data_IF_052748563080
#
_entry.id   IF_052748563080
#
_cell.length_a   1.000
_cell.length_b   1.000
_cell.length_c   1.000
_cell.angle_alpha   90.00
_cell.angle_beta   90.00
_cell.angle_gamma   90.00
#
_symmetry.space_group_name_H-M   'P 1'
#
loop_
_entity.id
_entity.type
_entity.pdbx_description
1 polymer ?
#
# COMPACT_ATOMS: atom_id res chain seq x y z
N UNK A 1 19.41 -12.68 29.58
CA UNK A 1 18.95 -12.95 28.36
C UNK A 1 18.14 -12.59 27.76
N UNK A 2 18.22 -11.86 26.34
CA UNK A 2 17.17 -11.20 25.61
C UNK A 2 16.09 -11.86 25.92
N UNK A 3 15.40 -10.64 26.13
CA UNK A 3 13.66 -11.37 26.17
C UNK A 3 13.39 -11.84 24.93
N UNK A 4 12.97 -13.09 24.60
CA UNK A 4 12.15 -13.19 23.64
C UNK A 4 10.82 -12.64 23.23
N UNK A 5 11.40 -11.80 21.93
CA UNK A 5 10.57 -10.46 21.44
C UNK A 5 9.40 -10.97 20.49
N UNK A 6 8.32 -11.49 20.74
CA UNK A 6 6.99 -11.93 20.14
C UNK A 6 6.09 -10.57 20.52
N UNK A 7 5.69 -10.35 19.04
CA UNK A 7 4.67 -9.03 18.54
C UNK A 7 3.58 -9.85 17.94
N UNK A 8 2.50 -9.10 17.76
CA UNK A 8 1.57 -9.92 16.91
C UNK A 8 0.77 -8.65 16.05
N UNK A 9 0.18 -9.11 14.44
CA UNK A 9 -1.02 -8.01 13.64
C UNK A 9 -1.89 -9.25 14.03
N UNK A 10 -2.91 -8.33 14.59
CA UNK A 10 -4.02 -9.54 14.72
C UNK A 10 -5.40 -8.89 14.10
N UNK A 11 -5.90 -9.00 13.04
CA UNK A 11 -6.74 -7.98 11.89
C UNK A 11 -8.26 -9.20 12.02
N UNK A 12 -9.14 -8.64 12.35
CA UNK A 12 -10.71 -8.82 11.87
C UNK A 12 -10.82 -9.21 11.06
N UNK A 13 -11.39 -10.11 9.72
CA UNK A 13 -11.50 -10.14 8.54
C UNK A 13 -12.85 -9.91 8.04
N UNK A 14 -13.31 -8.64 8.52
CA UNK A 14 -14.21 -7.91 7.96
C UNK A 14 -14.43 -6.73 6.79
N UNK A 15 -13.28 -7.16 6.12
CA UNK A 15 -13.25 -6.42 4.74
C UNK A 15 -11.28 -6.31 4.38
N UNK A 16 -11.35 -5.61 3.25
CA UNK A 16 -9.82 -5.50 3.09
C UNK A 16 -8.98 -4.91 4.27
N UNK A 17 -7.58 -5.29 3.57
CA UNK A 17 -6.58 -4.43 4.83
C UNK A 17 -6.34 -3.05 4.59
N UNK A 18 -7.21 -2.25 5.45
CA UNK A 18 -6.89 -0.75 5.33
C UNK A 18 -5.22 -0.25 5.41
N UNK A 19 -5.04 0.82 5.35
CA UNK A 19 -3.74 1.40 5.70
C UNK A 19 -3.23 1.56 7.10
N UNK A 20 -3.75 1.86 7.74
CA UNK A 20 -4.03 1.83 9.60
C UNK A 20 -3.44 0.40 9.78
N UNK A 21 -3.79 -0.48 9.24
CA UNK A 21 -3.88 -1.72 9.73
C UNK A 21 -2.57 -2.02 9.26
N UNK A 22 -2.61 -2.11 8.00
CA UNK A 22 -0.80 -2.53 7.12
C UNK A 22 0.32 -1.72 7.82
N UNK A 23 -0.04 -0.41 8.63
CA UNK A 23 1.41 -0.01 9.07
C UNK A 23 1.22 -0.44 10.83
N UNK A 24 0.12 -0.60 11.33
CA UNK A 24 0.58 -1.23 12.56
C UNK A 24 0.70 -2.96 12.19
N UNK A 25 0.77 -3.43 11.40
CA UNK A 25 1.63 -5.04 10.75
C UNK A 25 3.17 -4.43 10.52
N UNK A 26 3.62 -3.62 9.60
CA UNK A 26 4.77 -3.10 9.20
C UNK A 26 5.52 -2.50 10.77
N UNK A 27 5.08 -1.92 11.51
CA UNK A 27 5.98 -1.43 12.63
C UNK A 27 6.01 -2.71 13.68
N UNK A 28 4.99 -3.76 13.66
CA UNK A 28 5.26 -4.96 14.54
C UNK A 28 6.19 -5.84 13.60
N UNK A 29 6.23 -5.67 12.46
CA UNK A 29 7.06 -6.56 11.94
C UNK A 29 8.57 -6.00 11.82
N UNK A 30 8.93 -4.59 11.62
CA UNK A 30 10.16 -3.85 11.76
C UNK A 30 10.53 -4.17 13.75
N UNK A 31 9.88 -4.17 14.08
CA UNK A 31 10.12 -3.98 15.64
C UNK A 31 10.60 -5.58 15.65
N UNK A 32 9.84 -6.50 15.21
CA UNK A 32 10.58 -7.77 15.62
C UNK A 32 11.86 -8.70 14.77
N UNK A 33 11.95 -7.90 13.40
CA UNK A 33 12.95 -7.73 12.80
C UNK A 33 14.25 -7.54 13.34
N UNK A 34 14.04 -5.97 14.02
CA UNK A 34 15.10 -5.47 14.47
C UNK A 34 15.62 -5.89 15.67
N UNK A 35 14.79 -6.76 16.45
CA UNK A 35 14.97 -6.66 17.57
C UNK A 35 15.56 -8.91 18.02
N UNK A 36 15.63 -9.51 16.31
CA UNK A 36 15.79 -10.63 15.86
C UNK A 36 14.11 -11.71 16.90
N UNK A 37 13.13 -11.08 16.97
CA UNK A 37 12.33 -11.60 17.15
C UNK A 37 11.27 -12.20 16.49
N UNK A 38 9.70 -12.67 17.22
CA UNK A 38 9.05 -13.24 15.74
C UNK A 38 7.58 -12.16 16.02
N UNK A 39 7.46 -12.34 14.45
CA UNK A 39 6.25 -11.48 14.12
C UNK A 39 4.98 -12.72 13.51
N UNK A 40 3.90 -12.69 14.74
CA UNK A 40 2.90 -13.45 14.31
C UNK A 40 1.55 -12.76 13.59
N UNK A 41 0.63 -14.06 13.07
CA UNK A 41 -0.19 -13.32 12.38
C UNK A 41 -1.28 -13.98 13.40
N UNK A 42 -2.54 -13.41 14.06
CA UNK A 42 -3.66 -13.99 13.95
C UNK A 42 -4.56 -13.64 13.72
N UNK A 43 -6.06 -14.45 13.53
CA UNK A 43 -7.24 -13.94 12.89
C UNK A 43 -8.03 -13.76 13.74
N UNK A 44 -8.25 -12.67 14.11
CA UNK A 44 -9.82 -12.66 15.07
C UNK A 44 -11.28 -12.54 14.11
N UNK A 45 -11.16 -13.72 14.07
CA UNK A 45 -12.31 -14.13 13.11
C UNK A 45 -13.96 -14.68 14.44
N UNK A 46 -13.96 -14.10 15.24
CA UNK A 46 -15.09 -14.45 16.37
C UNK A 46 -16.49 -13.85 15.90
N UNK A 47 -16.58 -12.92 15.60
CA UNK A 47 -17.81 -12.68 14.57
C UNK A 47 -18.20 -12.93 13.15
N UNK A 48 -18.72 -14.33 13.46
CA UNK A 48 -18.92 -15.19 12.28
C UNK A 48 -19.34 -14.74 11.11
N UNK A 49 -20.63 -13.32 11.25
CA UNK A 49 -21.69 -12.44 10.39
C UNK A 49 -20.76 -11.83 9.53
N UNK A 50 -19.93 -11.09 10.48
CA UNK A 50 -18.88 -10.34 9.65
C UNK A 50 -17.58 -10.84 8.80
N UNK A 51 -17.23 -11.84 9.31
CA UNK A 51 -16.23 -12.47 8.54
C UNK A 51 -16.53 -13.29 6.94
N UNK A 52 -15.29 -12.58 6.06
CA UNK A 52 -15.48 -13.35 5.19
C UNK A 52 -14.08 -14.20 4.56
N UNK A 53 -14.27 -15.14 3.30
CA UNK A 53 -13.02 -15.14 2.82
C UNK A 53 -12.32 -14.55 2.45
N UNK A 54 -13.13 -13.94 1.77
CA UNK A 54 -12.27 -13.07 0.03
C UNK A 54 -11.64 -11.85 1.51
N UNK A 55 -12.33 -11.72 2.53
CA UNK A 55 -11.80 -10.54 3.85
C UNK A 55 -9.95 -11.04 4.20
N UNK A 56 -10.94 -12.21 4.11
CA UNK A 56 -8.87 -12.97 5.08
C UNK A 56 -7.99 -12.96 3.71
N UNK A 57 -8.56 -13.93 3.02
CA UNK A 57 -7.81 -12.96 1.40
C UNK A 57 -7.02 -12.13 1.48
N UNK A 58 -7.86 -11.47 0.85
CA UNK A 58 -7.33 -9.68 0.81
C UNK A 58 -6.32 -8.90 1.73
N UNK A 59 -6.32 -9.92 3.13
CA UNK A 59 -5.25 -9.75 4.43
C UNK A 59 -3.92 -10.19 4.00
N UNK A 60 -4.10 -11.99 3.35
CA UNK A 60 -2.89 -12.43 3.28
C UNK A 60 -2.21 -11.83 1.99
N UNK A 61 -2.89 -11.95 1.18
CA UNK A 61 -2.88 -11.00 0.16
C UNK A 61 -1.97 -9.46 0.36
N UNK A 62 -2.57 -8.89 0.45
CA UNK A 62 -1.64 -7.56 0.83
C UNK A 62 -0.54 -7.77 1.91
N UNK A 63 -0.29 -8.56 3.07
CA UNK A 63 0.57 -8.73 3.77
C UNK A 63 2.04 -9.20 3.48
N UNK A 64 1.72 -10.44 2.21
CA UNK A 64 2.36 -10.73 0.79
C UNK A 64 3.38 -9.86 0.35
N UNK A 65 1.95 -8.94 -0.15
CA UNK A 65 2.31 -7.91 -1.65
C UNK A 65 3.49 -7.20 -0.55
N UNK A 66 3.19 -6.46 0.29
CA UNK A 66 3.90 -5.88 1.22
C UNK A 66 5.39 -6.14 1.79
N UNK A 67 5.64 -8.04 1.56
CA UNK A 67 6.68 -8.45 2.00
C UNK A 67 6.55 -8.97 3.53
N UNK A 68 5.71 -8.79 4.30
CA UNK A 68 5.56 -8.70 5.50
C UNK A 68 5.17 -10.46 6.29
N UNK A 69 6.03 -11.19 5.90
CA UNK A 69 5.91 -12.18 6.22
C UNK A 69 5.77 -12.40 7.57
N UNK A 70 4.92 -13.65 7.76
CA UNK A 70 4.85 -13.89 9.48
C UNK A 70 5.61 -15.09 9.90
N UNK A 71 6.40 -15.23 10.89
CA UNK A 71 7.35 -16.49 11.65
C UNK A 71 5.81 -17.84 11.81
N UNK A 72 4.70 -17.30 12.36
CA UNK A 72 3.58 -18.10 12.85
C UNK A 72 2.43 -17.26 12.48
N UNK A 73 1.35 -18.19 12.32
CA UNK A 73 0.09 -17.71 11.99
C UNK A 73 -1.07 -18.60 10.73
N UNK A 74 -1.57 -18.41 10.43
CA UNK A 74 -2.21 -19.01 8.89
C UNK A 74 -1.36 -19.57 7.99
N UNK A 75 -1.22 -20.43 7.56
CA UNK A 75 -0.56 -21.07 6.36
C UNK A 75 1.02 -21.79 7.03
N UNK A 76 1.34 -21.28 7.81
CA UNK A 76 3.02 -21.11 8.43
C UNK A 76 2.83 -21.90 9.52
N UNK A 77 3.40 -22.80 10.01
CA UNK A 77 3.72 -23.73 11.20
C UNK A 77 3.85 -22.91 12.37
N UNK A 78 3.47 -23.15 13.68
CA UNK A 78 4.06 -22.41 14.45
C UNK A 78 3.32 -23.51 16.10
N UNK A 79 4.11 -23.14 17.10
CA UNK A 79 4.53 -23.75 18.15
C UNK A 79 2.66 -23.48 19.03
N UNK A 80 2.26 -22.37 18.66
CA UNK A 80 1.33 -21.77 19.39
C UNK A 80 -0.40 -21.49 18.81
N UNK A 81 -0.42 -22.25 17.57
CA UNK A 81 -1.66 -22.83 17.13
C UNK A 81 -2.95 -23.23 17.93
N UNK A 82 -3.92 -23.44 16.82
CA UNK A 82 -4.27 -22.74 16.01
C UNK A 82 -4.27 -21.35 16.56
N UNK A 83 -4.36 -20.76 14.74
CA UNK A 83 -3.93 -19.33 14.93
C UNK A 83 -5.01 -18.17 14.14
N UNK A 84 -6.31 -19.03 14.22
CA UNK A 84 -7.51 -18.67 14.07
C UNK A 84 -8.84 -18.54 15.37
N UNK A 85 -8.98 -17.51 15.69
CA UNK A 85 -9.68 -17.52 17.26
C UNK A 85 -10.77 -18.34 17.49
N UNK A 86 -11.71 -18.64 16.32
CA UNK A 86 -12.65 -19.34 15.96
C UNK A 86 -12.42 -21.08 16.25
N UNK A 87 -10.71 -21.59 16.00
CA UNK A 87 -10.47 -22.56 16.61
C UNK A 87 -10.05 -23.16 17.58
N UNK A 88 -9.98 -22.12 18.59
CA UNK A 88 -10.07 -21.57 19.90
C UNK A 88 -10.55 -21.54 20.87
N UNK A 89 -11.82 -22.55 20.97
CA UNK A 89 -13.06 -22.25 22.01
C UNK A 89 -12.61 -22.85 23.06
N UNK A 90 -12.32 -24.50 22.84
CA UNK A 90 -11.64 -24.99 23.80
C UNK A 90 -10.37 -24.42 25.14
N UNK A 91 -9.66 -23.67 24.40
CA UNK A 91 -8.74 -22.93 25.43
C UNK A 91 -9.39 -21.91 26.11
N UNK A 92 -10.37 -21.03 25.90
CA UNK A 92 -11.43 -19.92 25.59
C UNK A 92 -12.06 -20.68 27.08
N UNK A 93 -12.83 -21.75 26.76
CA UNK A 93 -13.68 -22.20 28.21
C UNK A 93 -12.51 -22.51 29.53
N UNK A 94 -11.47 -23.13 29.02
CA UNK A 94 -10.73 -22.93 30.17
C UNK A 94 -10.33 -22.56 30.83
N UNK A 95 -10.06 -21.22 30.38
CA UNK A 95 -9.47 -19.49 30.92
C UNK A 95 -10.30 -19.20 31.72
N UNK A 96 -12.41 -19.12 31.06
CA UNK A 96 -13.03 -18.94 31.65
C UNK A 96 -13.20 -19.83 32.66
N UNK A 97 -13.53 -21.42 32.77
CA UNK A 97 -13.30 -21.71 33.66
C UNK A 97 -12.32 -21.34 35.20
N UNK A 98 -11.10 -21.07 34.98
CA UNK A 98 -10.42 -20.86 35.42
C UNK A 98 -10.67 -19.69 36.69
N UNK A 99 -11.19 -18.59 35.95
CA UNK A 99 -11.67 -16.86 36.22
C UNK A 99 -12.81 -17.28 36.98
N UNK A 100 -13.81 -18.35 36.33
CA UNK A 100 -14.83 -18.51 37.63
C UNK A 100 -14.67 -19.48 38.96
N UNK A 101 -13.27 -20.20 38.78
CA UNK A 101 -13.26 -21.02 39.90
C UNK A 101 -12.72 -19.76 40.58
N UNK A 102 -12.07 -18.81 40.20
CA UNK A 102 -11.31 -17.60 40.88
C UNK A 102 -12.03 -16.71 41.31
N UNK A 103 -13.56 -17.20 41.24
CA UNK A 103 -14.50 -15.61 41.42
C UNK A 103 -14.40 -14.68 40.42
N UNK A 104 -13.96 -14.30 39.33
CA UNK A 104 -13.76 -13.23 39.05
C UNK A 104 -14.90 -13.28 37.53
N UNK A 105 -15.94 -14.63 37.99
CA UNK A 105 -16.85 -14.18 36.48
C UNK A 105 -18.66 -14.01 37.40
N UNK A 106 -19.06 -13.39 36.81
CA UNK A 106 -20.41 -13.67 37.22
C UNK A 106 -21.58 -13.85 35.99
N UNK A 107 -22.67 -14.06 36.21
CA UNK A 107 -23.75 -14.57 35.09
C UNK A 107 -24.73 -13.31 35.72
N UNK A 108 -25.34 -12.35 33.85
CA UNK A 108 -25.74 -11.10 34.33
C UNK A 108 -26.80 -11.16 33.18
N UNK A 109 -28.38 -11.38 33.39
CA UNK A 109 -29.14 -11.82 31.67
C UNK A 109 -28.72 -12.37 30.87
N UNK A 110 -28.04 -13.79 31.24
CA UNK A 110 -27.21 -15.20 30.30
C UNK A 110 -26.19 -14.41 30.03
N UNK A 111 -25.83 -13.30 29.79
CA UNK A 111 -23.95 -12.89 29.84
C UNK A 111 -23.58 -13.33 30.93
N UNK A 112 -22.34 -13.88 30.80
CA UNK A 112 -20.82 -14.00 31.48
C UNK A 112 -20.20 -12.97 31.21
N UNK A 113 -19.57 -12.21 32.53
CA UNK A 113 -18.96 -10.87 32.34
C UNK A 113 -18.14 -10.64 33.99
N UNK A 114 -17.22 -10.23 33.57
CA UNK A 114 -15.57 -10.36 34.23
C UNK A 114 -16.01 -8.80 35.32
N UNK A 115 -15.39 -9.63 36.96
CA UNK A 115 -15.97 -8.84 37.71
C UNK A 115 -14.53 -7.64 37.75
N UNK A 116 -14.78 -6.42 37.60
CA UNK A 116 -13.79 -5.31 37.64
C UNK A 116 -13.07 -5.34 39.06
N UNK A 117 -12.03 -5.42 39.22
CA UNK A 117 -11.42 -4.89 41.17
C UNK A 117 -11.96 -3.71 41.29
N UNK A 118 -12.51 -2.78 40.48
CA UNK A 118 -12.77 -1.28 40.64
C UNK A 118 -11.20 -0.24 41.66
N UNK A 119 -10.16 -0.45 40.66
CA UNK A 119 -9.27 -0.07 40.88
C UNK A 119 -8.65 0.79 39.82
N UNK A 120 -7.55 1.82 40.22
CA UNK A 120 -6.83 2.02 39.29
C UNK A 120 -6.09 1.40 38.31
N UNK A 121 -5.98 1.65 37.50
CA UNK A 121 -4.75 1.11 36.31
C UNK A 121 -4.03 2.45 35.66
N UNK A 122 -3.16 2.23 36.08
CA UNK A 122 -1.80 2.79 35.25
C UNK A 122 -0.98 1.97 33.98
N UNK A 123 -1.90 2.70 32.83
CA UNK A 123 -1.12 1.85 31.13
C UNK A 123 0.35 2.73 31.03
N UNK A 124 1.51 2.16 31.29
CA UNK A 124 2.61 2.32 30.70
C UNK A 124 3.18 2.17 29.56
N UNK A 125 2.51 2.69 28.52
CA UNK A 125 3.17 2.84 27.26
C UNK A 125 3.86 3.14 26.97
N UNK A 126 4.82 2.88 25.55
CA UNK A 126 5.70 2.91 24.88
C UNK A 126 5.53 4.18 24.03
N UNK A 127 4.49 4.53 23.24
CA UNK A 127 3.98 5.59 22.66
C UNK A 127 3.69 6.74 23.32
N UNK A 128 2.36 6.27 24.02
CA UNK A 128 1.60 7.62 24.84
C UNK A 128 1.88 7.44 25.95
N UNK A 129 3.08 7.69 26.75
CA UNK A 129 3.40 7.91 28.48
C UNK A 129 2.94 6.87 29.18
N UNK A 130 2.96 7.29 30.53
CA UNK A 130 2.01 6.95 31.59
C UNK A 130 0.65 7.65 31.81
N UNK A 131 -0.12 6.98 31.62
CA UNK A 131 -1.95 7.27 31.59
C UNK A 131 -2.05 6.35 32.76
N UNK A 132 -3.41 7.22 33.82
CA UNK A 132 -3.77 6.41 35.06
C UNK A 132 -5.42 6.36 34.59
N UNK A 133 -5.97 5.22 34.41
CA UNK A 133 -7.49 4.82 34.10
C UNK A 133 -8.01 4.50 35.87
N UNK A 134 -9.33 5.54 35.95
CA UNK A 134 -10.15 5.42 37.38
C UNK A 134 -11.08 4.04 36.43
N UNK A 135 -11.32 3.31 37.14
CA UNK A 135 -11.78 2.11 37.17
C UNK A 135 -13.01 2.07 38.31
N UNK A 136 -12.73 2.31 38.69
CA UNK A 136 -13.50 2.40 40.20
C UNK A 136 -15.34 2.98 40.26
N UNK A 137 -15.51 3.60 39.23
CA UNK A 137 -17.15 4.28 38.79
C UNK A 137 -17.83 3.18 37.71
N UNK A 138 -18.60 2.63 38.53
CA UNK A 138 -19.53 1.37 37.57
C UNK A 138 -20.05 1.77 36.25
N UNK A 139 -20.50 3.20 36.35
CA UNK A 139 -21.38 3.70 35.91
C UNK A 139 -20.25 4.22 34.57
N UNK A 140 -19.44 4.27 34.51
CA UNK A 140 -18.43 4.41 33.45
C UNK A 140 -17.89 3.76 33.10
N UNK A 141 -17.49 2.72 33.73
CA UNK A 141 -16.16 1.74 33.67
C UNK A 141 -17.47 0.05 34.02
N UNK A 142 -18.66 -0.13 33.00
CA UNK A 142 -19.21 -1.82 33.86
C UNK A 142 -18.33 -2.51 33.66
N UNK A 143 -18.69 -3.72 34.44
CA UNK A 143 -17.96 -5.13 34.04
C UNK A 143 -18.41 -5.89 33.00
N UNK A 144 -17.09 -6.19 32.21
CA UNK A 144 -17.02 -6.27 31.02
C UNK A 144 -17.81 -7.77 30.69
N UNK A 145 -18.46 -7.69 29.74
CA UNK A 145 -19.04 -8.91 28.97
C UNK A 145 -17.45 -9.75 28.26
N UNK A 146 -17.44 -11.01 28.82
CA UNK A 146 -16.56 -11.60 28.16
C UNK A 146 -17.71 -12.87 27.04
N UNK A 147 -18.40 -13.37 27.32
CA UNK A 147 -19.18 -13.96 26.39
C UNK A 147 -20.90 -13.65 26.81
N UNK A 148 -21.64 -13.85 25.26
CA UNK A 148 -22.73 -12.73 25.26
C UNK A 148 -23.87 -14.40 25.64
N UNK A 149 -25.04 -13.97 24.96
CA UNK A 149 -26.07 -14.69 25.43
C UNK A 149 -26.18 -15.75 25.01
N UNK A 150 -25.35 -15.36 23.53
CA UNK A 150 -25.60 -16.45 22.34
C UNK A 150 -24.01 -17.74 22.27
N UNK A 151 -23.62 -17.26 23.41
CA UNK A 151 -22.78 -18.15 23.77
C UNK A 151 -21.21 -17.87 23.08
N UNK A 152 -21.56 -16.61 22.24
CA UNK A 152 -19.87 -15.90 21.26
C UNK A 152 -19.71 -15.41 22.39
N UNK A 153 -17.95 -15.57 22.24
CA UNK A 153 -17.40 -15.04 22.93
C UNK A 153 -16.94 -13.06 22.55
N UNK A 154 -16.17 -12.51 23.15
CA UNK A 154 -16.39 -10.97 23.32
C UNK A 154 -14.73 -10.65 22.98
N UNK A 155 -14.59 -9.76 21.84
CA UNK A 155 -12.84 -9.51 21.44
C UNK A 155 -12.11 -9.22 22.85
N UNK A 156 -12.27 -8.48 23.93
CA UNK A 156 -11.73 -8.32 25.08
C UNK A 156 -10.93 -9.60 25.68
N UNK A 157 -11.83 -11.01 25.89
CA UNK A 157 -11.47 -11.73 26.39
C UNK A 157 -10.82 -12.50 25.54
N UNK A 158 -10.70 -13.41 24.23
CA UNK A 158 -10.02 -14.05 23.68
C UNK A 158 -8.74 -13.31 23.44
N UNK A 159 -9.07 -12.05 23.05
CA UNK A 159 -7.50 -10.99 22.72
C UNK A 159 -6.16 -11.25 24.02
N UNK A 160 -6.74 -11.43 25.20
CA UNK A 160 -6.00 -11.60 26.25
C UNK A 160 -5.25 -13.33 26.54
N UNK A 161 -6.21 -13.76 26.58
CA UNK A 161 -5.92 -15.20 26.61
C UNK A 161 -5.33 -15.52 25.39
N UNK A 162 -5.36 -15.37 24.40
CA UNK A 162 -4.40 -15.23 23.07
C UNK A 162 -3.25 -14.38 23.03
N UNK A 163 -2.48 -13.38 23.50
CA UNK A 163 -2.04 -12.56 23.99
C UNK A 163 -0.73 -13.63 24.80
N UNK A 164 -1.39 -13.84 26.07
CA UNK A 164 -0.93 -14.36 27.00
C UNK A 164 -0.49 -16.11 26.74
N UNK A 165 -1.26 -16.93 25.87
CA UNK A 165 -0.81 -18.10 25.55
C UNK A 165 0.03 -18.07 24.03
N UNK A 166 0.43 -17.12 23.39
CA UNK A 166 1.20 -17.02 21.87
C UNK A 166 1.93 -15.84 23.06
N UNK A 167 2.63 -15.74 23.99
CA UNK A 167 3.95 -14.96 24.69
C UNK A 167 3.79 -14.12 23.75
N UNK A 168 3.01 -12.85 24.13
CA UNK A 168 2.88 -11.71 23.61
C UNK A 168 3.88 -11.10 24.40
N UNK A 169 4.73 -10.52 23.94
CA UNK A 169 6.15 -9.64 24.66
C UNK A 169 5.34 -8.36 24.64
N UNK A 170 5.11 -7.60 23.72
CA UNK A 170 4.57 -6.35 22.98
C UNK A 170 3.33 -6.44 22.64
N UNK A 171 2.74 -5.82 22.51
CA UNK A 171 1.21 -5.23 22.23
C UNK A 171 1.16 -4.02 21.25
N UNK A 172 1.33 -3.87 19.89
CA UNK A 172 1.44 -2.58 18.88
C UNK A 172 0.80 -2.65 18.22
N UNK A 173 -0.72 -1.66 18.65
CA UNK A 173 -1.72 -1.66 17.68
C UNK A 173 -2.18 -0.31 17.80
N UNK A 174 -3.11 0.17 16.91
CA UNK A 174 -4.02 1.61 17.08
C UNK A 174 -4.29 2.04 18.51
N UNK A 175 -4.45 3.42 18.33
CA UNK A 175 -4.25 4.01 19.70
C UNK A 175 -6.08 3.87 19.79
N UNK A 176 -7.32 4.03 18.96
CA UNK A 176 -8.16 3.28 19.26
C UNK A 176 -8.45 2.34 20.18
N UNK A 177 -7.21 1.08 20.37
CA UNK A 177 -7.86 0.56 21.30
C UNK A 177 -6.91 0.99 22.91
N UNK A 178 -6.72 2.15 22.36
CA UNK A 178 -6.15 2.52 24.32
C UNK A 178 -6.77 2.52 25.37
N UNK A 179 -8.00 2.87 25.06
CA UNK A 179 -8.93 2.71 26.04
C UNK A 179 -9.53 1.39 26.73
N UNK A 180 -9.44 0.47 26.10
CA UNK A 180 -9.20 -1.16 26.30
C UNK A 180 -8.34 -1.51 27.00
N UNK A 181 -7.42 -1.15 26.70
CA UNK A 181 -5.70 -1.79 27.46
C UNK A 181 -5.95 -1.79 28.98
N UNK A 182 -6.61 -0.83 30.04
CA UNK A 182 -6.79 -1.20 31.62
C UNK A 182 -7.53 -2.56 31.41
N UNK A 183 -8.69 -2.65 31.16
CA UNK A 183 -9.36 -3.87 30.77
C UNK A 183 -8.91 -5.31 30.62
N UNK A 184 -8.04 -5.09 30.01
CA UNK A 184 -7.47 -6.49 29.71
C UNK A 184 -6.41 -6.20 30.52
N UNK A 185 -5.38 -4.93 31.19
CA UNK A 185 -4.87 -5.70 32.30
C UNK A 185 -4.94 -5.94 33.59
N UNK A 186 -6.22 -5.77 34.10
CA UNK A 186 -7.24 -6.48 35.06
C UNK A 186 -7.68 -7.92 34.62
N UNK A 187 -7.65 -8.70 33.43
CA UNK A 187 -7.53 -9.64 33.25
C UNK A 187 -6.61 -10.74 33.53
N UNK A 188 -5.53 -10.21 32.83
CA UNK A 188 -3.78 -10.44 33.23
C UNK A 188 -3.88 -10.43 34.24
N UNK A 189 -4.27 -9.50 35.17
CA UNK A 189 -3.63 -9.94 36.88
C UNK A 189 -4.62 -10.62 37.06
N UNK A 190 -5.53 -11.26 37.08
CA UNK A 190 -6.95 -12.08 37.50
C UNK A 190 -6.13 -12.98 36.93
N UNK A 191 -5.79 -13.48 36.39
CA UNK A 191 -4.65 -14.62 35.91
C UNK A 191 -3.15 -15.23 36.49
N UNK A 192 -3.00 -14.38 37.15
CA UNK A 192 -1.74 -13.99 37.91
C UNK A 192 -0.62 -14.18 36.75
N UNK A 193 -0.76 -13.21 35.52
CA UNK A 193 -0.03 -13.31 34.53
C UNK A 193 0.59 -11.42 34.46
N UNK A 194 1.61 -11.72 33.91
CA UNK A 194 2.01 -10.56 34.05
C UNK A 194 1.45 -9.76 32.25
N UNK A 195 1.67 -8.50 32.42
CA UNK A 195 0.61 -8.06 31.29
C UNK A 195 2.02 -7.69 29.98
N UNK A 196 1.66 -7.98 28.64
CA UNK A 196 2.86 -7.14 28.02
C UNK A 196 3.24 -5.69 27.63
N UNK A 197 3.92 -5.15 27.33
CA UNK A 197 4.18 -3.78 26.90
C UNK A 197 3.39 -3.67 26.03
N UNK A 198 3.11 -2.17 25.81
CA UNK A 198 1.91 -1.54 25.18
C UNK A 198 2.54 -0.44 24.42
N UNK A 199 2.29 -0.17 22.75
CA UNK A 199 2.29 1.23 22.04
C UNK A 199 1.36 1.02 21.65
N UNK A 200 0.56 2.37 21.32
CA UNK A 200 -0.67 2.85 20.77
C UNK A 200 -0.27 3.56 19.71
N UNK A 201 0.03 3.06 18.75
CA UNK A 201 -0.01 3.89 17.18
C UNK A 201 -0.58 5.52 16.52
N UNK A 202 -0.65 6.76 16.80
CA UNK A 202 -1.81 7.11 16.37
C UNK A 202 -2.25 7.28 15.15
N UNK A 203 -3.46 7.47 15.65
CA UNK A 203 -4.41 7.81 14.05
C UNK A 203 -4.25 7.89 12.78
N UNK A 204 -4.28 7.58 11.78
CA UNK A 204 -3.87 8.10 10.08
C UNK A 204 -5.29 9.47 10.27
N UNK A 205 -4.94 10.63 9.53
CA UNK A 205 -5.75 11.75 9.03
C UNK A 205 -5.90 11.93 7.48
N UNK A 206 -6.82 12.34 6.91
CA UNK A 206 -6.61 12.79 5.72
C UNK A 206 -6.66 14.30 6.07
N UNK A 207 -6.11 14.58 4.63
CA UNK A 207 -5.63 16.29 4.47
C UNK A 207 -6.43 17.31 4.94
N UNK A 208 -7.99 16.71 5.30
CA UNK A 208 -8.80 17.46 6.10
C UNK A 208 -8.90 17.67 7.49
N UNK A 209 -8.01 16.74 7.90
CA UNK A 209 -7.91 16.54 9.50
C UNK A 209 -8.69 15.53 10.13
N UNK A 210 -9.68 15.16 9.04
CA UNK A 210 -10.80 13.89 9.97
C UNK A 210 -9.93 12.44 9.82
N UNK A 211 -10.55 11.63 11.02
CA UNK A 211 -10.19 10.46 10.47
C UNK A 211 -10.35 9.32 9.45
N UNK A 212 -9.04 8.96 9.29
CA UNK A 212 -9.72 8.15 7.62
C UNK A 212 -10.09 7.02 8.08
N UNK A 213 -11.34 6.85 7.40
CA UNK A 213 -12.01 5.68 7.06
C UNK A 213 -11.57 4.80 6.07
N UNK A 214 -12.31 3.27 6.18
CA UNK A 214 -12.73 2.45 5.18
C UNK A 214 -13.14 2.69 3.69
N UNK A 215 -13.66 3.84 3.47
CA UNK A 215 -14.75 3.86 2.43
C UNK A 215 -13.28 4.88 1.23
N UNK A 216 -12.34 6.21 2.36
CA UNK A 216 -11.44 6.83 1.70
C UNK A 216 -10.96 6.21 0.80
N UNK A 217 -10.83 7.12 -0.38
CA UNK A 217 -9.71 7.14 -1.52
C UNK A 217 -8.10 6.17 -1.14
N UNK A 218 -7.39 5.25 -1.40
CA UNK A 218 -6.06 5.09 -0.90
C UNK A 218 -6.37 4.42 0.63
N UNK A 219 -7.08 3.96 0.83
CA UNK A 219 -6.97 3.43 2.70
C UNK A 219 -7.08 2.02 2.42
N UNK A 220 -6.78 1.12 1.38
CA UNK A 220 -7.26 -0.34 1.27
C UNK A 220 -5.77 -0.25 0.65
N UNK A 221 -5.04 -1.80 0.71
CA UNK A 221 -3.58 -1.66 0.34
C UNK A 221 -4.01 -2.40 -1.43
N UNK A 222 -5.26 -3.05 -1.50
CA UNK A 222 -5.54 -3.14 -2.78
C UNK A 222 -5.36 -2.72 -3.92
N UNK A 223 -5.96 -0.67 -3.59
CA UNK A 223 -5.63 0.14 -4.10
C UNK A 223 -4.55 0.25 -4.68
N UNK A 224 -3.14 0.36 -4.12
CA UNK A 224 -2.21 0.66 -4.30
C UNK A 224 -1.29 -0.99 -5.39
N UNK A 225 -2.12 -2.02 -5.04
CA UNK A 225 -1.65 -2.93 -6.20
C UNK A 225 -2.15 -3.09 -7.46
N UNK A 226 -3.83 -2.40 -7.26
CA UNK A 226 -4.26 -2.47 -8.76
C UNK A 226 -3.77 -1.06 -9.75
N UNK A 227 -3.27 -0.58 -9.16
CA UNK A 227 -2.84 0.76 -9.53
C UNK A 227 -1.01 1.32 -9.84
N UNK A 228 -0.73 -0.15 -9.23
CA UNK A 228 0.04 -0.83 -10.14
C UNK A 228 1.19 0.17 -9.32
N UNK A 229 1.38 0.50 -7.95
CA UNK A 229 3.02 0.94 -6.72
C UNK A 229 3.53 -0.50 -6.54
N UNK A 230 4.62 -0.03 -6.44
CA UNK A 230 5.97 -0.73 -5.95
C UNK A 230 5.46 -0.92 -4.03
N UNK A 231 5.34 -1.92 -3.78
CA UNK A 231 5.32 -2.47 -2.60
C UNK A 231 6.40 -1.91 -1.56
N UNK A 232 7.64 -1.19 -2.16
CA UNK A 232 8.59 -1.12 -1.38
C UNK A 232 8.43 0.66 -0.99
N UNK A 233 7.69 1.25 -1.95
CA UNK A 233 7.34 2.46 -1.86
C UNK A 233 6.44 2.52 -1.32
N UNK A 234 5.27 1.88 -0.69
CA UNK A 234 4.27 2.20 -0.01
C UNK A 234 5.23 1.52 1.11
N UNK A 235 5.54 0.38 1.59
CA UNK A 235 6.13 0.26 3.04
C UNK A 235 6.83 1.55 2.74
N UNK A 236 8.38 2.11 2.65
CA UNK A 236 8.84 2.97 3.29
C UNK A 236 7.92 4.10 3.21
N UNK A 237 6.79 4.26 2.86
CA UNK A 237 5.50 5.81 2.95
C UNK A 237 4.60 5.16 4.35
N UNK A 238 4.33 4.30 4.34
CA UNK A 238 3.69 3.80 5.45
C UNK A 238 4.82 3.97 6.92
N UNK A 239 5.92 3.59 6.61
CA UNK A 239 6.54 3.77 7.82
C UNK A 239 6.68 5.11 8.10
N UNK A 240 6.82 6.03 7.44
CA UNK A 240 7.30 7.55 7.89
C UNK A 240 5.97 8.25 8.12
N UNK A 241 4.45 7.51 8.19
CA UNK A 241 3.34 7.79 9.03
C UNK A 241 3.43 7.67 10.31
N UNK A 242 4.06 8.69 11.47
CA UNK A 242 4.24 8.45 12.34
C UNK A 242 5.39 8.37 13.01
N UNK A 243 6.63 7.90 12.20
CA UNK A 243 8.24 7.43 12.71
C UNK A 243 8.42 8.11 11.61
N UNK A 244 9.43 8.59 11.75
CA UNK A 244 11.28 9.20 10.99
C UNK A 244 12.17 9.28 11.69
N UNK A 245 13.31 8.81 10.69
CA UNK A 245 14.83 8.81 11.06
C UNK A 245 14.80 10.32 11.17
N UNK A 246 15.79 11.01 12.30
CA UNK A 246 16.12 12.59 12.87
C UNK A 246 16.41 13.41 11.89
N UNK A 247 16.86 12.55 10.11
CA UNK A 247 17.19 13.59 9.67
C UNK A 247 16.49 13.72 8.36
N UNK A 248 15.28 13.76 8.09
CA UNK A 248 14.39 14.07 7.35
C UNK A 248 14.40 13.43 6.00
N UNK A 249 14.87 12.20 5.59
CA UNK A 249 14.80 11.34 4.56
C UNK A 249 13.20 11.34 4.56
N UNK A 250 13.02 10.80 3.12
CA UNK A 250 11.36 10.70 3.12
C UNK A 250 12.10 9.36 1.99
N UNK A 251 13.13 8.62 1.60
CA UNK A 251 13.35 7.42 1.02
C UNK A 251 14.79 6.66 1.80
N UNK A 252 13.81 5.26 2.55
CA UNK A 252 15.03 4.68 3.25
C UNK A 252 15.01 3.55 2.76
N UNK A 253 16.09 2.98 3.13
CA UNK A 253 16.82 1.11 2.59
C UNK A 253 16.09 0.74 3.73
N UNK A 254 14.89 -0.37 3.24
CA UNK A 254 14.39 -1.56 4.55
C UNK A 254 15.51 -2.37 5.09
N UNK A 255 16.55 -2.39 4.79
CA UNK A 255 17.73 -3.00 6.11
C UNK A 255 18.34 -1.97 6.91
N UNK A 256 18.48 -1.10 6.50
CA UNK A 256 18.41 0.80 7.46
C UNK A 256 16.88 0.67 8.36
N UNK A 257 16.12 0.70 7.58
CA UNK A 257 15.00 0.85 8.99
C UNK A 257 14.85 0.23 9.82
N UNK A 258 14.86 -1.25 9.51
CA UNK A 258 14.71 -2.47 10.52
C UNK A 258 16.14 -2.29 11.55
N UNK A 259 17.64 -1.77 10.82
CA UNK A 259 18.69 -1.66 11.73
C UNK A 259 18.41 -0.17 12.72
N UNK A 260 17.82 0.68 12.75
CA UNK A 260 17.30 1.32 13.67
C UNK A 260 15.79 1.70 14.15
N UNK A 261 14.83 1.28 13.66
CA UNK A 261 13.03 1.01 13.97
C UNK A 261 13.31 0.92 15.64
N UNK A 262 12.37 1.48 16.02
CA UNK A 262 12.65 1.75 17.94
C UNK A 262 11.14 2.46 18.36
N UNK A 263 10.19 1.90 18.88
CA UNK A 263 8.88 2.58 19.18
C UNK A 263 9.08 3.79 19.61
N UNK A 264 9.80 4.50 20.77
CA UNK A 264 10.11 5.63 20.89
C UNK A 264 10.25 6.35 19.71
N UNK A 265 10.70 6.07 18.93
CA UNK A 265 10.78 7.22 18.21
C UNK A 265 9.34 7.35 17.16
N UNK A 266 8.68 6.76 17.37
CA UNK A 266 6.79 7.11 17.00
C UNK A 266 6.25 8.39 17.67
N UNK A 267 6.03 9.23 16.79
CA UNK A 267 5.90 10.73 17.32
C UNK A 267 4.16 10.36 17.87
N UNK A 268 3.66 11.47 18.70
CA UNK A 268 2.63 11.32 19.38
C UNK A 268 1.14 12.00 18.78
N UNK A 269 1.45 12.99 17.31
CA UNK A 269 0.99 13.42 16.64
C UNK A 269 0.20 12.92 15.64
N UNK A 270 -0.95 12.50 15.51
CA UNK A 270 -1.43 11.51 14.28
C UNK A 270 -0.86 12.07 12.99
N UNK A 271 -0.37 11.17 11.96
CA UNK A 271 0.07 10.77 11.02
C UNK A 271 -0.78 11.81 9.23
N UNK A 272 -0.95 12.50 8.80
CA UNK A 272 -1.76 13.05 7.76
C UNK A 272 -0.97 12.37 6.81
N UNK A 273 -2.13 11.50 5.97
CA UNK A 273 -1.67 10.58 4.66
C UNK A 273 -1.94 12.37 3.34
N UNK A 274 -0.68 11.63 2.76
CA UNK A 274 -0.58 12.66 1.46
C UNK A 274 -0.32 11.41 0.50
N UNK A 275 -1.31 11.52 -0.51
CA UNK A 275 -1.39 10.68 -1.84
C UNK A 275 -0.02 11.43 -2.92
N UNK A 276 0.17 12.16 -2.95
CA UNK A 276 1.36 13.23 -3.83
C UNK A 276 2.48 12.76 -3.59
N UNK A 277 2.82 13.13 -2.10
CA UNK A 277 3.91 12.61 -1.33
C UNK A 277 4.11 10.94 -1.59
N UNK A 278 3.25 10.15 -1.71
CA UNK A 278 3.34 8.34 -1.81
C UNK A 278 3.29 8.26 -3.46
N UNK A 279 3.05 9.05 -4.07
CA UNK A 279 3.09 9.15 -5.62
C UNK A 279 4.28 9.27 -6.37
N UNK A 280 4.84 10.69 -5.51
CA UNK A 280 6.71 11.53 -5.98
C UNK A 280 7.46 9.61 -5.49
N UNK A 281 7.05 9.32 -4.33
CA UNK A 281 8.05 8.27 -3.67
C UNK A 281 8.08 6.96 -4.68
N UNK A 282 6.64 6.66 -4.98
CA UNK A 282 6.75 5.58 -5.92
C UNK A 282 7.42 5.58 -7.14
N UNK A 283 7.40 6.88 -7.74
CA UNK A 283 7.98 7.17 -9.12
C UNK A 283 9.71 7.33 -8.86
N UNK A 284 10.31 7.45 -7.91
CA UNK A 284 11.46 7.76 -6.90
C UNK A 284 12.00 5.84 -7.12
N UNK A 285 11.26 5.15 -6.67
CA UNK A 285 11.15 3.97 -6.45
C UNK A 285 11.39 3.43 -7.86
N UNK A 286 10.54 3.73 -8.94
CA UNK A 286 10.29 2.70 -10.43
C UNK A 286 11.51 3.74 -10.73
N UNK A 287 12.31 4.51 -10.86
CA UNK A 287 13.42 5.15 -11.43
C UNK A 287 14.66 4.41 -11.51
N UNK A 288 14.33 3.52 -10.06
CA UNK A 288 15.69 3.01 -9.64
C UNK A 288 15.81 1.38 -9.97
N UNK A 289 14.54 0.95 -10.33
CA UNK A 289 14.19 -0.59 -11.27
C UNK A 289 15.20 -0.97 -12.30
N UNK A 290 15.95 -2.02 -11.63
CA UNK A 290 16.54 -2.44 -13.03
C UNK A 290 15.56 -2.65 -14.32
N UNK A 291 16.52 -2.60 -15.51
CA UNK A 291 15.97 -2.63 -16.78
C UNK A 291 14.39 -4.19 -17.03
N UNK A 292 15.28 -5.01 -16.72
CA UNK A 292 14.34 -5.96 -16.70
C UNK A 292 12.79 -5.96 -15.80
N UNK A 293 13.39 -5.34 -14.25
CA UNK A 293 11.90 -5.81 -13.39
C UNK A 293 11.29 -4.92 -13.96
N UNK A 294 11.93 -3.92 -14.39
CA UNK A 294 10.64 -2.29 -14.89
C UNK A 294 9.87 -3.11 -16.44
N UNK A 295 10.57 -3.78 -17.06
CA UNK A 295 9.82 -4.48 -17.84
C UNK A 295 9.41 -5.27 -17.85
N UNK A 296 9.14 -6.66 -16.78
CA UNK A 296 8.22 -7.84 -16.50
C UNK A 296 7.26 -7.06 -15.94
N UNK A 297 6.96 -5.81 -14.61
CA UNK A 297 6.20 -5.08 -14.35
C UNK A 297 5.19 -4.05 -15.73
N UNK A 298 5.85 -3.89 -16.40
CA UNK A 298 5.29 -2.91 -17.18
C UNK A 298 4.16 -3.71 -18.14
N UNK A 299 4.81 -5.14 -18.71
CA UNK A 299 4.60 -6.00 -19.72
C UNK A 299 2.92 -6.96 -18.75
N UNK A 300 2.92 -7.15 -17.64
CA UNK A 300 2.20 -7.53 -16.48
C UNK A 300 1.01 -6.70 -16.62
N UNK A 301 1.44 -5.75 -16.35
CA UNK A 301 0.24 -4.32 -16.12
C UNK A 301 -0.09 -3.89 -17.56
N UNK A 302 0.59 -3.76 -18.66
CA UNK A 302 -0.18 -3.59 -20.36
C UNK A 302 -0.87 -4.58 -20.29
N UNK A 303 -0.85 -6.03 -20.05
CA UNK A 303 -1.79 -7.60 -20.26
C UNK A 303 -2.89 -7.36 -19.72
N UNK A 304 -2.93 -6.93 -18.30
CA UNK A 304 -3.59 -6.50 -17.16
C UNK A 304 -4.74 -5.59 -17.97
N UNK A 305 -4.39 -4.74 -18.44
CA UNK A 305 -5.24 -3.42 -19.04
C UNK A 305 -5.83 -3.88 -20.59
N UNK A 306 -5.60 -4.75 -20.93
CA UNK A 306 -6.26 -5.33 -22.31
C UNK A 306 -5.40 -5.24 -23.41
N UNK A 307 -4.18 -4.77 -23.04
CA UNK A 307 -3.28 -4.57 -24.15
C UNK A 307 -2.37 -6.23 -25.13
N UNK A 308 -2.64 -6.29 -26.09
CA UNK A 308 -2.55 -7.37 -26.71
C UNK A 308 -0.61 -7.64 -26.99
N UNK A 309 0.31 -7.60 -26.17
CA UNK A 309 1.43 -7.42 -26.69
C UNK A 309 2.08 -8.93 -27.20
N UNK A 310 1.35 -10.10 -27.12
CA UNK A 310 1.58 -10.98 -27.94
C UNK A 310 1.53 -11.01 -29.54
N UNK A 311 1.10 -9.72 -29.88
CA UNK A 311 1.24 -9.40 -31.43
C UNK A 311 2.52 -8.80 -31.94
N UNK A 312 3.38 -8.83 -31.07
CA UNK A 312 4.62 -7.61 -31.13
C UNK A 312 5.97 -8.65 -31.10
N UNK A 313 6.75 -7.99 -31.52
CA UNK A 313 8.29 -8.95 -31.16
C UNK A 313 8.88 -8.76 -29.76
N UNK A 314 9.56 -9.19 -29.14
CA UNK A 314 9.66 -8.85 -27.53
C UNK A 314 10.73 -8.04 -27.53
N UNK A 315 11.70 -7.89 -28.52
CA UNK A 315 12.56 -6.99 -28.82
C UNK A 315 11.75 -5.41 -28.78
N UNK A 316 11.16 -5.20 -29.89
CA UNK A 316 10.49 -3.99 -29.50
C UNK A 316 9.35 -3.75 -28.74
N UNK A 317 9.08 -4.81 -28.04
CA UNK A 317 8.11 -4.24 -26.28
C UNK A 317 8.84 -3.52 -25.59
N UNK A 318 10.35 -4.59 -25.11
CA UNK A 318 11.30 -4.09 -24.86
C UNK A 318 11.42 -2.70 -25.14
N UNK A 319 11.91 -2.50 -26.36
CA UNK A 319 12.56 -1.00 -26.82
C UNK A 319 11.46 0.16 -26.57
N UNK A 320 9.70 0.29 -26.87
CA UNK A 320 8.87 0.91 -26.22
C UNK A 320 9.22 1.27 -24.74
N UNK A 321 8.98 0.27 -23.85
CA UNK A 321 9.57 0.16 -22.38
C UNK A 321 10.37 1.22 -22.10
N UNK A 322 11.28 0.50 -22.77
CA UNK A 322 12.43 1.33 -22.40
C UNK A 322 12.08 3.24 -22.83
N UNK A 323 11.43 3.12 -23.30
CA UNK A 323 11.26 5.03 -23.72
C UNK A 323 10.66 5.54 -22.11
N UNK A 324 9.48 4.50 -21.36
CA UNK A 324 8.90 5.11 -20.70
C UNK A 324 9.57 5.21 -19.29
N UNK A 325 11.14 4.46 -19.27
CA UNK A 325 11.48 4.51 -17.71
C UNK A 325 11.53 5.48 -17.57
N UNK A 326 11.29 5.73 -16.21
CA UNK A 326 11.55 6.61 -15.09
C UNK A 326 10.64 7.93 -15.56
N UNK A 327 9.48 7.81 -16.91
CA UNK A 327 8.75 8.68 -16.86
C UNK A 327 7.01 9.01 -16.55
N UNK A 328 7.07 7.56 -15.77
CA UNK A 328 6.03 6.92 -15.11
C UNK A 328 6.11 7.24 -13.41
N UNK A 329 5.08 7.40 -12.65
CA UNK A 329 5.20 7.16 -11.37
C UNK A 329 4.43 5.78 -10.71
N UNK A 330 3.18 5.51 -12.08
CA UNK A 330 2.53 4.76 -11.07
C UNK A 330 2.60 3.81 -12.55
N UNK A 331 2.11 2.26 -12.24
CA UNK A 331 2.58 1.56 -13.88
C UNK A 331 0.86 1.77 -14.71
N UNK A 332 -0.50 2.04 -13.85
CA UNK A 332 -1.19 1.95 -14.26
C UNK A 332 -1.35 2.92 -15.24
N UNK A 333 -0.42 4.09 -15.11
CA UNK A 333 -0.49 4.99 -16.68
C UNK A 333 0.23 4.91 -17.58
N UNK A 334 0.56 3.77 -17.68
CA UNK A 334 1.20 3.10 -19.00
C UNK A 334 0.50 2.63 -20.09
N UNK A 335 -0.80 2.59 -19.51
CA UNK A 335 -1.76 2.14 -21.04
C UNK A 335 -2.11 3.85 -21.36
N UNK A 336 -2.13 4.63 -20.90
CA UNK A 336 -2.28 6.07 -21.35
C UNK A 336 -1.19 6.43 -22.32
N UNK A 337 0.06 6.00 -21.41
CA UNK A 337 1.30 7.02 -21.75
C UNK A 337 2.11 6.53 -23.23
N UNK A 338 2.25 4.86 -23.18
CA UNK A 338 2.71 4.27 -24.50
C UNK A 338 1.77 3.34 -25.12
N UNK A 339 0.55 3.28 -24.92
CA UNK A 339 -0.34 2.36 -25.04
C UNK A 339 -0.77 2.42 -27.19
N UNK A 340 -0.25 3.85 -27.38
CA UNK A 340 0.09 4.19 -28.50
C UNK A 340 0.90 3.18 -29.36
N UNK A 341 2.44 2.48 -29.00
CA UNK A 341 2.82 1.64 -29.66
C UNK A 341 2.36 0.21 -29.97
N UNK A 342 1.55 0.05 -29.66
CA UNK A 342 0.86 -1.78 -29.40
C UNK A 342 -0.41 -1.74 -30.31
N UNK A 343 -0.91 -0.34 -30.91
CA UNK A 343 -2.37 0.18 -31.52
C UNK A 343 -2.32 0.60 -32.88
N UNK A 344 -2.63 0.41 -33.97
CA UNK A 344 -2.85 1.59 -34.76
C UNK A 344 -4.38 2.58 -34.93
N UNK A 345 -4.98 1.82 -34.04
CA UNK A 345 -6.89 2.35 -33.62
C UNK A 345 -6.72 3.31 -32.55
N UNK A 346 -6.25 4.38 -32.78
CA UNK A 346 -6.01 5.13 -31.41
C UNK A 346 -6.72 6.72 -31.91
N UNK A 347 -7.62 7.23 -31.22
CA UNK A 347 -8.00 8.19 -31.48
C UNK A 347 -7.48 9.89 -31.03
N UNK A 348 -7.14 10.87 -31.58
CA UNK A 348 -6.86 12.29 -31.40
C UNK A 348 -7.63 12.88 -30.32
N UNK A 349 -6.44 13.07 -29.03
CA UNK A 349 -6.89 13.91 -28.12
C UNK A 349 -7.39 15.47 -28.33
N UNK A 350 -8.76 15.85 -28.12
CA UNK A 350 -9.78 16.63 -28.29
C UNK A 350 -8.93 18.14 -28.50
N UNK A 351 -8.24 18.03 -27.21
CA UNK A 351 -7.65 19.24 -26.93
C UNK A 351 -6.06 19.64 -27.91
N UNK A 352 -5.46 18.77 -28.30
CA UNK A 352 -4.23 18.53 -29.18
C UNK A 352 -4.88 18.90 -30.60
N UNK A 353 -6.04 18.71 -30.90
CA UNK A 353 -6.61 18.94 -32.51
C UNK A 353 -6.62 20.25 -32.60
N UNK A 354 -7.57 20.73 -31.14
CA UNK A 354 -7.70 21.81 -31.04
C UNK A 354 -6.21 23.13 -31.33
N UNK A 355 -5.42 22.22 -30.57
CA UNK A 355 -4.42 23.40 -30.86
C UNK A 355 -3.15 22.89 -31.68
N UNK A 356 -3.39 22.26 -32.23
CA UNK A 356 -2.10 21.59 -32.89
C UNK A 356 -2.59 20.95 -34.52
N UNK A 357 -3.67 20.62 -34.80
CA UNK A 357 -4.51 20.05 -36.33
C UNK A 357 -5.13 21.68 -36.76
N UNK A 358 -4.17 22.53 -36.77
CA UNK A 358 -4.87 23.91 -37.63
C UNK A 358 -4.31 23.68 -39.35
N UNK A 359 -4.86 25.01 -40.16
CA UNK A 359 -4.47 25.51 -41.26
C UNK A 359 -3.01 26.09 -41.01
N UNK A 360 -2.29 26.54 -40.04
CA UNK A 360 -1.01 26.69 -39.85
C UNK A 360 -0.05 25.81 -40.22
N UNK A 361 -0.50 24.55 -39.03
CA UNK A 361 0.29 23.85 -38.91
C UNK A 361 0.11 21.94 -39.94
N UNK A 362 -0.73 22.61 -40.72
CA UNK A 362 -0.81 21.53 -42.18
C UNK A 362 0.26 21.32 -42.82
N UNK A 363 0.85 22.56 -43.51
CA UNK A 363 2.26 22.61 -44.56
C UNK A 363 3.33 22.46 -43.10
N UNK A 364 3.34 22.69 -42.33
CA UNK A 364 4.26 22.01 -41.05
C UNK A 364 4.20 20.51 -41.41
N UNK A 365 3.53 19.85 -40.78
CA UNK A 365 3.54 18.73 -40.86
C UNK A 365 3.77 17.68 -41.71
N UNK A 366 3.14 18.30 -42.87
CA UNK A 366 3.64 17.94 -44.08
C UNK A 366 5.15 18.29 -44.52
N UNK A 367 5.81 19.32 -44.43
CA UNK A 367 7.43 18.99 -44.26
C UNK A 367 7.89 18.84 -43.51
N UNK A 368 7.58 18.31 -42.50
CA UNK A 368 8.14 17.26 -42.05
C UNK A 368 8.02 15.28 -42.24
N UNK A 369 6.72 15.34 -42.67
CA UNK A 369 6.72 14.40 -43.48
C UNK A 369 7.42 13.45 -44.28
N UNK A 370 7.81 14.73 -45.32
CA UNK A 370 8.70 14.53 -46.47
C UNK A 370 10.19 14.28 -46.14
N UNK A 371 10.23 14.97 -45.06
CA UNK A 371 11.76 14.87 -44.46
C UNK A 371 12.47 14.05 -43.64
N UNK A 372 11.58 13.05 -42.85
CA UNK A 372 11.63 12.03 -42.51
C UNK A 372 11.23 11.07 -43.39
N UNK A 373 10.34 10.79 -44.50
CA UNK A 373 10.59 9.86 -45.68
C UNK A 373 12.01 9.96 -46.25
N UNK A 374 12.62 11.06 -46.26
CA UNK A 374 14.11 11.21 -47.54
C UNK A 374 14.95 10.63 -45.99
N UNK A 375 14.93 10.07 -44.81
CA UNK A 375 16.20 9.34 -43.93
C UNK A 375 16.09 8.22 -44.45
N UNK A 376 17.60 7.82 -44.92
CA UNK A 376 18.07 6.63 -44.80
C UNK A 376 18.03 5.39 -43.81
N UNK A 377 18.83 6.28 -42.75
CA UNK A 377 19.10 5.66 -41.42
C UNK A 377 17.28 6.47 -40.57
N UNK A 378 17.25 5.73 -39.70
CA UNK A 378 16.20 6.08 -38.49
C UNK A 378 15.85 5.70 -37.65
N UNK A 379 16.69 6.45 -36.35
CA UNK A 379 17.31 6.60 -35.15
C UNK A 379 17.09 7.79 -34.64
N UNK A 380 16.96 7.81 -33.22
CA UNK A 380 16.48 9.24 -32.67
C UNK A 380 17.33 10.38 -33.23
N UNK A 381 18.79 10.10 -33.17
CA UNK A 381 20.09 11.18 -33.52
C UNK A 381 19.10 12.09 -34.94
N UNK A 382 19.73 11.09 -35.71
CA UNK A 382 18.88 11.26 -37.11
C UNK A 382 17.69 12.34 -37.38
N UNK A 383 16.41 11.79 -36.76
CA UNK A 383 15.31 12.35 -36.92
C UNK A 383 15.03 13.14 -35.55
N UNK A 384 16.04 13.05 -34.45
CA UNK A 384 16.50 14.86 -33.82
C UNK A 384 16.86 16.08 -34.85
N UNK A 385 17.93 15.61 -35.31
CA UNK A 385 18.61 16.46 -36.77
C UNK A 385 17.90 17.21 -37.59
N UNK A 386 17.11 15.63 -38.44
CA UNK A 386 16.16 16.28 -38.99
C UNK A 386 14.51 17.21 -38.76
N UNK A 387 14.30 17.23 -37.27
CA UNK A 387 13.19 18.34 -36.91
C UNK A 387 14.06 19.19 -36.90
N UNK A 388 15.13 19.69 -36.51
CA UNK A 388 15.44 20.90 -36.08
C UNK A 388 15.95 21.41 -37.31
N UNK A 389 16.56 20.69 -38.38
CA UNK A 389 16.74 21.41 -39.54
C UNK A 389 15.48 21.80 -40.04
N UNK A 390 14.07 21.16 -40.23
CA UNK A 390 13.27 21.31 -40.69
C UNK A 390 12.49 22.55 -39.89
N UNK A 391 12.43 22.49 -38.96
CA UNK A 391 12.21 23.76 -38.07
C UNK A 391 12.80 25.00 -38.45
N UNK A 392 14.16 24.86 -38.66
CA UNK A 392 15.31 26.15 -38.86
C UNK A 392 14.79 26.66 -40.37
N UNK A 393 14.67 25.72 -41.48
CA UNK A 393 13.91 25.88 -42.68
C UNK A 393 12.85 26.78 -43.10
N UNK A 394 12.23 25.95 -42.10
CA UNK A 394 10.27 26.79 -41.92
C UNK A 394 10.69 27.78 -40.85
N UNK A 395 11.59 28.71 -40.72
CA UNK A 395 11.48 29.71 -39.46
C UNK A 395 10.85 29.43 -38.49
N UNK A 396 10.74 28.55 -37.63
CA UNK A 396 9.96 28.23 -36.51
C UNK A 396 10.69 27.56 -35.65
N UNK A 397 10.27 27.60 -34.32
CA UNK A 397 10.67 26.54 -33.02
C UNK A 397 10.57 25.29 -32.97
N UNK A 398 11.09 24.85 -32.76
CA UNK A 398 11.14 22.94 -32.97
C UNK A 398 9.89 22.54 -32.39
N UNK A 399 9.29 23.40 -31.14
CA UNK A 399 8.28 22.82 -30.25
C UNK A 399 6.57 22.81 -31.98
N UNK A 400 7.13 23.87 -32.64
CA UNK A 400 6.11 23.94 -33.68
C UNK A 400 5.49 22.75 -34.15
N UNK A 401 6.85 22.04 -34.46
CA UNK A 401 6.87 20.96 -35.48
C UNK A 401 6.36 19.60 -34.01
N UNK A 402 7.50 19.67 -33.55
CA UNK A 402 6.94 18.44 -32.40
C UNK A 402 6.04 18.06 -31.87
N UNK A 403 5.02 18.94 -31.06
CA UNK A 403 3.62 19.07 -31.10
C UNK A 403 2.84 18.36 -31.82
N UNK A 404 2.51 18.75 -33.52
CA UNK A 404 1.42 18.18 -34.22
C UNK A 404 1.71 16.51 -35.05
N UNK A 405 3.05 16.94 -34.83
CA UNK A 405 4.02 15.27 -35.03
C UNK A 405 3.88 14.35 -34.12
N UNK A 406 3.84 14.74 -32.63
CA UNK A 406 3.88 13.67 -31.62
C UNK A 406 1.71 13.44 -31.70
N UNK A 407 0.86 14.64 -31.80
CA UNK A 407 -0.36 14.30 -32.05
C UNK A 407 -0.56 13.41 -33.15
N UNK A 408 -0.18 13.58 -34.29
CA UNK A 408 -0.20 12.65 -35.38
C UNK A 408 0.14 10.98 -35.32
N UNK A 409 1.34 11.09 -34.62
CA UNK A 409 1.75 9.36 -34.52
C UNK A 409 1.61 8.86 -33.20
N UNK A 410 0.77 9.29 -32.34
CA UNK A 410 0.64 9.24 -30.42
C UNK A 410 -1.05 9.07 -30.77
N UNK A 411 -1.62 10.07 -30.99
CA UNK A 411 -2.95 10.54 -30.68
C UNK A 411 -3.00 11.26 -29.23
N UNK A 412 -1.92 11.32 -28.64
CA UNK A 412 -1.67 12.30 -27.20
C UNK A 412 -0.95 13.63 -27.40
N UNK A 413 -1.29 14.06 -26.07
CA UNK A 413 -0.29 15.59 -26.22
C UNK A 413 1.08 15.19 -25.96
N UNK A 414 1.21 13.94 -24.80
CA UNK A 414 1.98 13.51 -23.65
C UNK A 414 2.34 12.32 -24.23
N UNK A 415 3.87 11.71 -24.36
CA UNK A 415 4.52 10.20 -24.14
C UNK A 415 6.02 10.77 -23.81
N UNK A 416 6.69 10.08 -24.37
CA UNK A 416 8.54 9.42 -24.28
C UNK A 416 9.04 10.83 -24.85
N UNK A 417 10.30 11.20 -25.38
CA UNK A 417 10.91 11.45 -26.03
C UNK A 417 10.06 11.75 -27.53
N UNK A 418 9.74 12.37 -28.42
CA UNK A 418 9.17 12.51 -29.65
C UNK A 418 10.73 11.55 -30.32
N UNK A 419 11.87 11.83 -30.33
CA UNK A 419 12.75 10.92 -31.07
C UNK A 419 12.92 9.72 -31.02
N UNK A 420 12.67 9.08 -29.99
CA UNK A 420 12.99 7.95 -29.54
C UNK A 420 11.66 7.19 -29.57
N UNK A 421 10.45 7.82 -29.65
CA UNK A 421 9.03 7.45 -29.48
C UNK A 421 9.13 6.77 -31.38
N UNK A 422 9.76 8.28 -32.38
CA UNK A 422 9.59 7.44 -33.78
C UNK A 422 10.22 6.48 -34.26
N UNK A 423 11.68 6.53 -33.40
CA UNK A 423 12.38 5.21 -33.69
C UNK A 423 11.88 4.15 -33.65
N UNK A 424 11.34 3.91 -32.61
CA UNK A 424 10.68 2.46 -32.25
C UNK A 424 9.49 1.94 -32.96
N UNK A 425 8.63 3.11 -32.91
CA UNK A 425 7.37 2.95 -33.97
C UNK A 425 8.25 2.39 -35.59
N UNK A 426 8.92 3.09 -36.11
CA UNK A 426 10.06 2.82 -37.33
C UNK A 426 9.18 3.73 -37.73
N UNK A 427 10.15 4.39 -39.30
CA UNK A 427 9.76 5.02 -40.82
C UNK A 427 8.21 4.70 -41.10
N UNK A 428 8.22 3.78 -41.66
CA UNK A 428 7.04 3.26 -42.40
C UNK A 428 5.18 3.48 -41.62
N UNK A 429 5.18 2.72 -40.10
CA UNK A 429 4.78 3.41 -39.50
C UNK A 429 4.35 5.10 -39.12
N UNK A 430 5.26 5.67 -38.74
CA UNK A 430 5.03 7.04 -38.58
C UNK A 430 4.85 7.92 -39.83
N UNK A 431 5.24 7.31 -40.59
CA UNK A 431 4.71 8.00 -42.50
C UNK A 431 3.09 8.12 -42.54
N UNK A 432 2.62 6.70 -42.29
CA UNK A 432 1.29 6.15 -42.15
C UNK A 432 0.02 7.31 -41.36
N UNK A 433 1.11 6.86 -40.12
CA UNK A 433 0.18 8.14 -39.17
C UNK A 433 0.19 9.37 -39.48
N UNK A 434 1.78 9.94 -40.01
CA UNK A 434 0.96 11.44 -40.52
C UNK A 434 0.17 11.76 -41.34
N UNK A 435 0.38 10.91 -42.75
CA UNK A 435 -0.46 10.86 -43.60
C UNK A 435 -1.75 10.57 -43.15
N UNK A 436 -2.65 9.67 -42.02
CA UNK A 436 -3.81 9.87 -41.47
C UNK A 436 -4.31 11.44 -40.82
N UNK A 437 -3.25 11.85 -40.44
CA UNK A 437 -3.60 13.21 -40.08
C UNK A 437 -3.69 14.25 -41.06
N UNK A 438 -2.72 14.06 -41.72
CA UNK A 438 -2.91 15.20 -42.85
C UNK A 438 -4.41 14.87 -43.56
N UNK A 439 -4.73 13.88 -43.78
CA UNK A 439 -5.82 13.42 -44.12
C UNK A 439 -7.17 13.96 -43.68
N UNK A 440 -7.12 14.29 -42.33
CA UNK A 440 -8.10 14.77 -41.68
C UNK A 440 -8.28 15.94 -41.39
N UNK A 441 -7.37 16.83 -41.03
CA UNK A 441 -7.50 18.53 -40.58
C UNK A 441 -7.22 19.33 -41.38
#
# INVERSE_FOLDING_TARGET
MASDIRVRFAPSPTGYLHIGGARTALFNWLFARHHGGKFVLRIEDTDIKRNTEEAMAAIYEGLEWLGLNWDEGPHVNGDFGPYLQSERTELYERYLKKLQDAGHIFEDQGALRFRSPREHVVVDDIVCGKIDFDLSNPATHPDMTIRRPDGSWIFHFVNVIDDLEMKISHVIRGEDHLSNTPKHIEIFRALGATPPHYAHIPLILNRDGSKMSKRDEGARVEYYIRRGYLAAAVRNYLCLLGWSPKDNREKIDLDEIIGIFDLKNIGRSSATFDPDKLHWLNGEYARELSDAEFCDLAVAKLKASGVKLENFPEEYVGAALQTCKGKINTFDELPAYCGFYFTDDFEYHPQGVAKHFTAENRPRLKAVRDALGALEEFDADNVETTLKHTAATLGVKVGAIVHPTRLAVTGSNVGPSLYHLLEVLGKQKVLTRIDRALSIF
#
